data_IF_059153666747
#
_entry.id   IF_059153666747
#
_cell.length_a   1.000
_cell.length_b   1.000
_cell.length_c   1.000
_cell.angle_alpha   90.00
_cell.angle_beta   90.00
_cell.angle_gamma   90.00
#
_symmetry.space_group_name_H-M   'P 1'
#
loop_
_entity.id
_entity.type
_entity.pdbx_description
1 polymer ?
#
# COMPACT_ATOMS: atom_id res chain seq x y z
N UNK A 1 5.49 17.89 -50.48
CA UNK A 1 4.23 17.13 -49.28
C UNK A 1 4.65 17.83 -48.12
N UNK A 2 3.46 18.59 -47.30
CA UNK A 2 3.60 18.49 -46.23
C UNK A 2 3.63 17.15 -45.26
N UNK A 3 4.61 16.71 -44.66
CA UNK A 3 4.42 15.74 -43.69
C UNK A 3 2.75 15.47 -42.80
N UNK A 4 2.16 14.38 -42.68
CA UNK A 4 1.14 14.49 -42.05
C UNK A 4 2.04 14.02 -40.50
N UNK A 5 0.72 14.35 -39.37
CA UNK A 5 1.48 13.95 -37.84
C UNK A 5 1.47 12.81 -37.51
N UNK A 6 1.26 12.17 -38.42
CA UNK A 6 1.34 10.61 -37.95
C UNK A 6 2.65 10.21 -38.44
N UNK A 7 2.89 10.56 -39.89
CA UNK A 7 4.76 10.59 -40.13
C UNK A 7 5.60 10.93 -39.47
N UNK A 8 4.96 12.14 -39.28
CA UNK A 8 6.09 13.05 -38.24
C UNK A 8 6.95 12.51 -36.31
N UNK A 9 5.57 11.93 -36.12
CA UNK A 9 5.38 11.15 -34.87
C UNK A 9 6.30 9.52 -35.04
N UNK A 10 5.67 9.35 -35.96
CA UNK A 10 6.77 7.91 -36.62
C UNK A 10 8.23 7.98 -36.46
N UNK A 11 8.23 9.13 -36.52
CA UNK A 11 9.33 9.48 -37.27
C UNK A 11 10.57 9.91 -35.63
N UNK A 12 9.81 10.62 -35.29
CA UNK A 12 10.17 10.89 -33.79
C UNK A 12 10.23 9.66 -32.92
N UNK A 13 9.89 8.73 -32.66
CA UNK A 13 10.04 7.41 -32.02
C UNK A 13 10.68 6.60 -32.66
N UNK A 14 10.84 6.52 -34.02
CA UNK A 14 12.14 5.47 -34.69
C UNK A 14 13.42 5.93 -34.85
N UNK A 15 13.79 7.33 -33.84
CA UNK A 15 15.01 8.10 -34.41
C UNK A 15 15.57 8.14 -35.45
N UNK A 16 14.22 8.52 -36.57
CA UNK A 16 14.27 8.75 -38.03
C UNK A 16 13.98 10.24 -38.14
N UNK A 17 13.77 11.00 -37.26
CA UNK A 17 13.22 12.62 -37.46
C UNK A 17 14.42 13.26 -37.69
N UNK A 18 14.40 14.35 -38.61
CA UNK A 18 15.35 15.76 -38.53
C UNK A 18 15.10 16.31 -37.55
N UNK A 19 16.03 17.48 -37.48
CA UNK A 19 15.71 18.68 -36.37
C UNK A 19 14.83 19.63 -36.99
N UNK A 20 14.47 19.62 -38.07
CA UNK A 20 13.34 20.21 -38.81
C UNK A 20 12.17 19.68 -38.57
N UNK A 21 12.31 18.53 -38.69
CA UNK A 21 10.51 17.56 -38.50
C UNK A 21 10.48 17.68 -36.72
N UNK A 22 11.24 17.28 -36.27
CA UNK A 22 11.04 17.60 -35.06
C UNK A 22 10.46 19.00 -34.17
N UNK A 23 11.40 19.85 -34.93
CA UNK A 23 10.58 21.42 -34.54
C UNK A 23 9.10 21.85 -34.93
N UNK A 24 8.92 21.17 -35.93
CA UNK A 24 7.61 20.83 -36.89
C UNK A 24 6.78 20.34 -35.75
N UNK A 25 7.35 18.92 -35.73
CA UNK A 25 6.51 18.31 -34.50
C UNK A 25 5.62 18.99 -33.44
N UNK A 26 7.08 19.63 -32.84
CA UNK A 26 6.68 20.41 -31.53
C UNK A 26 5.67 21.50 -31.98
N UNK A 27 5.74 22.42 -32.69
CA UNK A 27 4.94 24.03 -33.10
C UNK A 27 3.42 23.15 -33.42
N UNK A 28 3.44 21.92 -34.24
CA UNK A 28 2.10 21.20 -34.37
C UNK A 28 1.70 20.94 -32.83
N UNK A 29 2.07 20.35 -32.14
CA UNK A 29 2.14 19.84 -30.64
C UNK A 29 1.07 21.30 -30.10
N UNK A 30 1.97 22.15 -29.77
CA UNK A 30 1.94 23.24 -29.08
C UNK A 30 0.52 23.67 -29.66
N UNK A 31 0.10 23.98 -31.15
CA UNK A 31 -1.35 24.49 -31.43
C UNK A 31 -2.51 23.21 -31.37
N UNK A 32 -2.16 21.90 -31.27
CA UNK A 32 -3.13 20.70 -31.12
C UNK A 32 -3.14 20.12 -30.44
N UNK A 33 -4.57 20.00 -29.08
CA UNK A 33 -4.39 19.15 -28.11
C UNK A 33 -4.83 17.80 -28.55
N UNK A 34 -5.33 17.61 -29.57
CA UNK A 34 -5.53 15.99 -30.12
C UNK A 34 -4.20 15.23 -30.53
N UNK A 35 -3.04 15.96 -31.15
CA UNK A 35 -1.88 15.70 -31.37
C UNK A 35 -1.15 15.54 -30.35
N UNK A 36 -1.08 16.32 -29.27
CA UNK A 36 -0.60 16.04 -27.97
C UNK A 36 -1.10 14.31 -27.14
N UNK A 37 -2.31 14.17 -27.37
CA UNK A 37 -2.86 13.07 -26.93
C UNK A 37 -2.16 11.50 -27.73
N UNK A 38 -2.23 11.61 -28.90
CA UNK A 38 -2.11 10.70 -29.87
C UNK A 38 -0.29 10.40 -29.56
N UNK A 39 0.06 11.57 -29.07
CA UNK A 39 2.15 11.93 -29.05
C UNK A 39 2.16 10.83 -27.96
N UNK A 40 1.15 11.32 -26.66
CA UNK A 40 1.23 10.80 -25.16
C UNK A 40 1.01 9.31 -25.34
N UNK A 41 -0.01 8.85 -26.09
CA UNK A 41 -0.37 7.56 -26.36
C UNK A 41 0.65 6.25 -26.96
N UNK A 42 1.37 7.22 -27.69
CA UNK A 42 2.68 6.68 -28.90
C UNK A 42 3.88 6.15 -28.04
N UNK A 43 3.92 7.38 -26.90
CA UNK A 43 5.14 7.23 -26.11
C UNK A 43 5.49 6.47 -24.98
N UNK A 44 3.59 6.36 -24.49
CA UNK A 44 3.46 4.65 -23.54
C UNK A 44 3.44 3.48 -24.15
N UNK A 45 3.37 3.61 -25.36
CA UNK A 45 3.41 2.16 -26.22
C UNK A 45 5.12 1.87 -26.27
N UNK A 46 5.16 2.53 -26.68
CA UNK A 46 6.59 2.47 -26.75
C UNK A 46 7.68 2.14 -25.58
N UNK A 47 7.08 3.22 -24.67
CA UNK A 47 7.68 2.84 -23.29
C UNK A 47 7.41 1.21 -22.60
N UNK A 48 6.03 0.84 -23.02
CA UNK A 48 5.40 -0.85 -22.79
C UNK A 48 6.74 -1.64 -23.60
N UNK A 49 6.56 -1.68 -24.84
CA UNK A 49 7.64 -2.38 -25.67
C UNK A 49 8.69 -2.46 -25.15
N UNK A 50 9.89 -1.20 -24.75
CA UNK A 50 11.04 -1.39 -23.98
C UNK A 50 11.44 -2.28 -22.89
N UNK A 51 10.25 -1.97 -21.87
CA UNK A 51 10.02 -2.57 -20.64
C UNK A 51 10.07 -3.99 -20.51
N UNK A 52 9.15 -4.86 -21.81
CA UNK A 52 9.11 -6.04 -22.23
C UNK A 52 10.24 -6.37 -23.20
N UNK A 53 11.52 -5.40 -23.79
CA UNK A 53 12.03 -5.92 -24.71
C UNK A 53 13.47 -6.03 -23.91
N UNK A 54 13.55 -5.24 -22.38
CA UNK A 54 14.59 -5.46 -21.05
C UNK A 54 14.39 -6.62 -20.36
N UNK A 55 12.96 -7.37 -20.12
CA UNK A 55 12.70 -8.27 -19.58
C UNK A 55 13.22 -9.49 -20.05
N UNK A 56 12.86 -9.47 -21.58
CA UNK A 56 13.36 -10.22 -22.04
C UNK A 56 15.31 -10.88 -22.22
N UNK A 57 15.78 -9.90 -22.57
CA UNK A 57 17.22 -10.17 -22.13
C UNK A 57 17.64 -10.32 -20.96
N UNK A 58 16.58 -10.41 -19.86
CA UNK A 58 17.32 -10.87 -18.47
C UNK A 58 17.53 -12.51 -18.60
N UNK A 59 17.40 -13.46 -19.64
CA UNK A 59 17.13 -14.57 -19.39
C UNK A 59 18.64 -15.16 -20.22
N UNK A 60 19.60 -16.32 -19.53
CA UNK A 60 20.37 -16.33 -20.21
C UNK A 60 20.06 -17.22 -21.07
N UNK A 61 20.42 -16.88 -22.59
CA UNK A 61 20.25 -17.75 -23.46
C UNK A 61 21.17 -18.89 -23.52
N UNK A 62 20.43 -20.07 -23.20
CA UNK A 62 20.75 -21.56 -23.36
C UNK A 62 20.52 -22.20 -24.26
N UNK A 63 21.17 -21.28 -25.66
CA UNK A 63 21.05 -21.91 -27.11
C UNK A 63 22.69 -22.00 -27.26
N UNK A 64 22.78 -23.45 -26.93
CA UNK A 64 24.23 -23.97 -27.57
C UNK A 64 23.69 -23.58 -28.88
N UNK A 65 25.23 -23.10 -29.55
CA UNK A 65 25.13 -23.87 -30.82
C UNK A 65 25.22 -24.71 -31.87
N UNK A 66 24.83 -25.66 -31.80
CA UNK A 66 24.46 -27.21 -32.64
C UNK A 66 24.63 -26.55 -33.77
N UNK A 67 25.90 -26.80 -34.16
CA UNK A 67 26.21 -26.52 -35.36
C UNK A 67 25.82 -27.84 -36.57
N UNK A 68 24.94 -27.65 -37.14
CA UNK A 68 24.19 -28.50 -38.31
C UNK A 68 24.75 -28.18 -39.21
N UNK A 69 25.24 -29.72 -39.77
CA UNK A 69 25.77 -29.97 -41.03
C UNK A 69 24.55 -29.87 -41.99
N UNK A 70 24.99 -29.10 -43.63
CA UNK A 70 23.80 -28.63 -44.59
C UNK A 70 23.26 -30.15 -44.89
N UNK A 71 21.85 -30.42 -45.35
CA UNK A 71 21.17 -31.40 -46.00
C UNK A 71 21.46 -31.42 -47.32
N UNK A 72 21.52 -32.33 -47.59
CA UNK A 72 21.95 -32.74 -49.38
C UNK A 72 20.25 -32.72 -49.86
N UNK A 73 19.62 -32.24 -50.73
CA UNK A 73 18.74 -31.82 -51.73
C UNK A 73 18.39 -33.47 -52.31
N UNK A 74 16.96 -34.01 -51.90
CA UNK A 74 16.69 -34.96 -52.91
C UNK A 74 15.60 -34.27 -53.03
N UNK A 75 15.25 -33.73 -54.38
CA UNK A 75 13.71 -33.42 -54.98
C UNK A 75 12.58 -34.60 -54.91
N UNK A 76 11.83 -34.36 -53.88
CA UNK A 76 10.44 -34.80 -54.54
C UNK A 76 9.51 -35.49 -53.04
N UNK A 77 8.97 -34.54 -52.63
CA UNK A 77 7.11 -34.55 -52.18
C UNK A 77 6.92 -33.25 -51.64
N UNK A 78 7.11 -32.13 -52.35
CA UNK A 78 6.07 -30.82 -52.28
C UNK A 78 4.59 -30.67 -52.23
N UNK A 79 4.56 -32.05 -51.83
CA UNK A 79 2.47 -32.06 -51.52
C UNK A 79 1.84 -32.45 -50.03
N UNK A 80 3.11 -32.73 -49.24
CA UNK A 80 2.45 -33.08 -48.17
C UNK A 80 2.70 -32.76 -46.69
N UNK A 81 3.92 -30.92 -46.89
CA UNK A 81 4.47 -30.56 -46.05
C UNK A 81 3.02 -29.51 -45.70
N UNK A 82 2.34 -28.98 -46.53
CA UNK A 82 1.13 -28.08 -46.50
C UNK A 82 0.50 -28.25 -45.40
N UNK A 83 0.04 -29.44 -45.36
CA UNK A 83 -1.39 -29.61 -44.31
C UNK A 83 -1.01 -29.68 -42.89
N UNK A 84 0.23 -30.34 -42.62
CA UNK A 84 0.85 -30.51 -41.63
C UNK A 84 0.92 -28.92 -40.63
N UNK A 85 1.96 -28.50 -41.66
CA UNK A 85 2.39 -26.69 -40.90
C UNK A 85 1.03 -25.81 -40.72
N UNK A 86 -0.04 -25.86 -41.14
CA UNK A 86 -1.28 -25.29 -40.64
C UNK A 86 -2.01 -25.78 -39.68
N UNK A 87 -1.66 -27.27 -39.60
CA UNK A 87 -2.06 -28.09 -38.47
C UNK A 87 -1.17 -27.59 -36.88
N UNK A 88 -0.19 -27.37 -37.46
CA UNK A 88 0.67 -27.34 -36.22
C UNK A 88 0.93 -25.52 -35.99
N UNK A 89 0.81 -24.71 -36.82
CA UNK A 89 0.54 -23.27 -36.93
C UNK A 89 -0.55 -22.85 -35.84
N UNK A 90 -1.90 -24.14 -36.31
CA UNK A 90 -2.93 -23.42 -35.76
C UNK A 90 -3.11 -24.34 -34.49
N UNK A 91 -2.47 -25.04 -33.86
CA UNK A 91 -1.77 -26.12 -32.72
C UNK A 91 -1.56 -24.73 -32.02
N UNK A 92 -0.06 -24.65 -32.33
CA UNK A 92 1.08 -23.60 -31.60
C UNK A 92 -0.30 -22.18 -31.47
N UNK A 93 -1.29 -21.81 -32.48
CA UNK A 93 -2.06 -20.63 -32.12
C UNK A 93 -2.89 -21.20 -31.08
N UNK A 94 -3.95 -22.10 -30.75
CA UNK A 94 -4.64 -23.08 -29.91
C UNK A 94 -3.68 -22.80 -28.61
N UNK A 95 -2.78 -23.23 -28.42
CA UNK A 95 -1.57 -23.62 -27.64
C UNK A 95 -1.35 -21.86 -26.51
N UNK A 96 -1.11 -20.80 -27.49
CA UNK A 96 -0.87 -19.85 -27.30
C UNK A 96 -2.16 -19.06 -27.03
N UNK A 97 -3.59 -19.30 -27.21
CA UNK A 97 -4.37 -18.13 -27.32
C UNK A 97 -5.21 -18.71 -26.25
N UNK A 98 -4.83 -19.61 -24.97
CA UNK A 98 -5.93 -19.62 -23.93
C UNK A 98 -5.43 -18.36 -22.78
N UNK A 99 -6.02 -17.31 -22.85
CA UNK A 99 -6.58 -16.44 -21.73
C UNK A 99 -7.70 -17.53 -20.85
N UNK A 100 -7.25 -17.76 -19.59
CA UNK A 100 -7.61 -17.83 -18.91
C UNK A 100 -9.12 -17.23 -18.81
N UNK A 101 -10.01 -17.61 -18.26
CA UNK A 101 -11.26 -16.51 -17.95
C UNK A 101 -11.00 -15.76 -17.05
N UNK A 102 -11.38 -14.61 -17.08
CA UNK A 102 -11.52 -13.68 -15.90
C UNK A 102 -12.65 -14.21 -15.02
N UNK A 103 -12.00 -13.86 -13.96
CA UNK A 103 -12.47 -14.53 -12.61
C UNK A 103 -12.94 -13.44 -11.83
N UNK A 104 -12.94 -12.00 -12.30
CA UNK A 104 -13.27 -10.31 -11.52
C UNK A 104 -12.54 -9.71 -11.75
N UNK A 105 -12.94 -8.42 -10.74
CA UNK A 105 -12.66 -7.13 -11.37
C UNK A 105 -11.67 -6.98 -10.05
N UNK A 106 -10.43 -5.80 -10.23
CA UNK A 106 -10.13 -5.34 -9.05
C UNK A 106 -10.74 -3.90 -8.92
N UNK A 107 -11.85 -3.93 -7.58
CA UNK A 107 -12.46 -2.83 -7.36
C UNK A 107 -11.87 -1.44 -6.90
N UNK A 108 -10.95 -1.54 -5.57
CA UNK A 108 -9.87 -0.36 -5.91
C UNK A 108 -8.65 -1.14 -5.16
N UNK A 109 -7.30 -0.71 -5.81
CA UNK A 109 -6.09 -0.59 -5.25
C UNK A 109 -5.28 0.50 -4.69
N UNK A 110 -5.71 0.20 -3.74
CA UNK A 110 -5.04 1.41 -2.32
C UNK A 110 -3.52 1.48 -2.32
N UNK A 111 -2.58 2.05 -2.87
CA UNK A 111 -1.02 2.09 -2.83
C UNK A 111 -0.15 0.77 -2.70
N UNK A 112 -1.04 -0.12 -3.71
CA UNK A 112 -0.79 -1.43 -3.83
C UNK A 112 0.94 -1.54 -4.50
N UNK A 113 1.38 -2.49 -3.69
CA UNK A 113 2.54 -2.81 -4.31
C UNK A 113 2.70 -4.17 -4.43
N UNK A 114 1.97 -4.53 -5.92
CA UNK A 114 1.63 -6.03 -6.74
C UNK A 114 3.39 -6.62 -7.28
N UNK A 115 3.75 -7.95 -6.99
CA UNK A 115 4.24 -8.83 -7.71
C UNK A 115 3.21 -9.83 -7.95
N UNK A 116 3.01 -9.91 -9.56
CA UNK A 116 2.20 -10.55 -10.24
C UNK A 116 2.22 -10.16 -11.89
N UNK A 117 2.09 -11.44 -12.40
CA UNK A 117 2.15 -10.98 -14.17
C UNK A 117 1.03 -10.46 -14.85
N UNK A 118 0.13 -10.18 -13.75
CA UNK A 118 -1.39 -10.31 -13.98
C UNK A 118 -1.56 -8.40 -14.16
N UNK A 119 -2.94 -8.06 -14.38
CA UNK A 119 -2.84 -6.88 -14.79
C UNK A 119 -3.31 -6.12 -13.17
N UNK A 120 -3.34 -5.51 -12.60
CA UNK A 120 -3.30 -5.05 -11.31
C UNK A 120 -3.46 -3.44 -11.01
N UNK A 121 -3.84 -3.19 -11.83
CA UNK A 121 -4.74 -1.91 -12.13
C UNK A 121 -6.56 -1.57 -12.05
N UNK A 122 -6.53 -0.67 -11.35
CA UNK A 122 -8.30 -0.51 -10.70
C UNK A 122 -9.15 -0.48 -12.11
N UNK A 123 -10.42 -1.79 -11.66
CA UNK A 123 -10.81 -1.71 -12.76
C UNK A 123 -10.72 -2.94 -13.94
N UNK A 124 -9.19 -3.36 -13.72
CA UNK A 124 -8.55 -4.36 -14.28
C UNK A 124 -9.46 -5.48 -14.21
N UNK A 125 -10.05 -6.65 -14.58
CA UNK A 125 -10.00 -7.78 -14.96
C UNK A 125 -8.84 -8.70 -14.39
N UNK A 126 -9.30 -9.56 -13.93
CA UNK A 126 -7.87 -10.50 -13.54
C UNK A 126 -8.35 -12.09 -13.19
N UNK A 127 -7.77 -13.21 -13.44
CA UNK A 127 -7.41 -14.45 -13.75
C UNK A 127 -6.96 -15.28 -12.67
N UNK A 128 -7.40 -16.78 -13.10
CA UNK A 128 -6.63 -17.62 -12.07
C UNK A 128 -5.37 -17.56 -11.92
N UNK A 129 -4.66 -17.58 -10.81
CA UNK A 129 -3.21 -17.33 -10.47
C UNK A 129 -2.79 -17.11 -9.34
N UNK A 130 -1.23 -16.68 -9.13
CA UNK A 130 -0.75 -16.42 -7.83
C UNK A 130 -0.76 -14.59 -7.71
N UNK A 131 -1.20 -14.17 -6.74
CA UNK A 131 -1.14 -12.50 -6.18
C UNK A 131 -0.27 -12.42 -5.04
N UNK A 132 0.85 -11.56 -5.40
CA UNK A 132 1.63 -11.59 -4.31
C UNK A 132 1.46 -10.10 -4.20
N UNK A 133 0.77 -9.23 -2.90
CA UNK A 133 0.47 -8.08 -2.42
C UNK A 133 1.74 -7.78 -1.17
N UNK A 134 2.73 -6.92 -1.52
CA UNK A 134 3.79 -6.51 -1.11
C UNK A 134 3.14 -5.19 -0.01
N UNK A 135 2.68 -4.23 -0.34
CA UNK A 135 2.50 -3.16 0.46
C UNK A 135 0.55 -2.85 0.02
N UNK A 136 0.04 -1.67 0.70
CA UNK A 136 -1.08 -1.67 0.53
C UNK A 136 -2.13 -2.37 0.64
N UNK A 137 -3.52 -1.87 0.32
CA UNK A 137 -4.73 -2.38 0.50
C UNK A 137 -5.43 -2.73 -1.20
N UNK A 138 -5.87 -3.33 -1.30
CA UNK A 138 -6.67 -4.19 -2.45
C UNK A 138 -7.78 -4.36 -2.23
N UNK A 139 -9.49 -4.25 -2.93
CA UNK A 139 -10.31 -5.17 -3.15
C UNK A 139 -10.65 -5.70 -4.40
N UNK A 140 -10.73 -6.87 -4.31
CA UNK A 140 -11.54 -7.84 -5.39
C UNK A 140 -12.44 -8.09 -5.38
N UNK A 141 -13.21 -7.73 -6.09
CA UNK A 141 -14.74 -8.39 -6.66
C UNK A 141 -14.61 -9.26 -7.42
N UNK A 142 -14.64 -10.52 -7.02
CA UNK A 142 -15.15 -11.61 -8.19
C UNK A 142 -16.46 -11.91 -8.73
N UNK A 143 -16.68 -12.28 -9.66
CA UNK A 143 -17.70 -12.57 -10.74
C UNK A 143 -18.91 -13.72 -10.13
N UNK A 144 -18.69 -13.96 -9.02
CA UNK A 144 -19.83 -14.72 -8.02
C UNK A 144 -20.10 -13.72 -7.37
N UNK A 145 -20.26 -12.46 -7.10
CA UNK A 145 -20.23 -11.82 -6.00
C UNK A 145 -19.33 -11.51 -4.89
N UNK A 146 -18.49 -12.26 -4.69
CA UNK A 146 -17.31 -12.02 -3.27
C UNK A 146 -16.45 -11.11 -3.22
N UNK A 147 -16.97 -10.09 -2.61
CA UNK A 147 -16.10 -9.40 -2.31
C UNK A 147 -14.12 -9.64 -1.17
N UNK A 148 -13.63 -9.37 -1.98
CA UNK A 148 -12.57 -9.66 -0.76
C UNK A 148 -11.58 -8.50 -0.68
N UNK A 149 -11.27 -8.04 0.64
CA UNK A 149 -10.26 -6.96 0.78
C UNK A 149 -9.25 -7.59 1.29
N UNK A 150 -7.77 -7.22 0.97
CA UNK A 150 -6.53 -8.16 1.21
C UNK A 150 -5.48 -6.50 1.42
N UNK A 151 -4.64 -6.79 2.89
CA UNK A 151 -3.64 -5.77 3.06
C UNK A 151 -2.23 -6.36 3.10
N UNK A 152 -1.44 -5.95 2.01
CA UNK A 152 0.28 -6.28 1.93
C UNK A 152 0.90 -5.96 3.43
N UNK A 153 1.58 -6.76 3.69
CA UNK A 153 1.94 -8.09 2.72
C UNK A 153 1.05 -8.93 2.90
N UNK A 154 0.68 -9.82 2.02
CA UNK A 154 -0.31 -10.99 1.85
C UNK A 154 -0.08 -11.65 0.52
N UNK A 155 -0.21 -12.82 0.50
CA UNK A 155 0.49 -13.64 -0.49
C UNK A 155 -1.08 -14.69 -1.12
N UNK A 156 -1.71 -14.94 -2.38
CA UNK A 156 -2.97 -15.59 -2.58
C UNK A 156 -2.95 -16.23 -3.70
N UNK A 157 -3.47 -17.71 -4.28
CA UNK A 157 -3.89 -18.18 -5.21
C UNK A 157 -5.13 -18.55 -5.76
N UNK A 158 -5.36 -17.40 -6.79
CA UNK A 158 -6.96 -17.19 -7.24
C UNK A 158 -7.19 -18.40 -7.69
N UNK A 159 -8.00 -19.78 -8.09
CA UNK A 159 -7.93 -21.09 -8.22
C UNK A 159 -9.13 -20.72 -9.08
N UNK A 160 -10.80 -19.90 -8.80
CA UNK A 160 -11.48 -19.79 -9.83
C UNK A 160 -12.52 -18.75 -9.09
N UNK A 161 -13.35 -18.15 -9.50
CA UNK A 161 -14.52 -16.96 -8.91
C UNK A 161 -14.75 -17.99 -7.58
N UNK A 162 -15.26 -18.84 -7.14
CA UNK A 162 -15.30 -19.58 -5.99
C UNK A 162 -14.82 -20.48 -4.75
N UNK A 163 -13.51 -20.24 -5.42
CA UNK A 163 -12.24 -20.71 -4.53
C UNK A 163 -10.71 -19.89 -5.04
N UNK A 164 -10.35 -20.00 -3.34
CA UNK A 164 -8.70 -19.35 -3.15
C UNK A 164 -7.76 -20.25 -2.48
N UNK A 165 -7.17 -20.10 -2.67
CA UNK A 165 -5.81 -20.76 -1.83
C UNK A 165 -5.13 -19.49 -0.99
N UNK A 166 -5.37 -19.34 -0.05
CA UNK A 166 -4.51 -18.16 1.00
C UNK A 166 -3.00 -18.86 1.96
N UNK A 167 -1.89 -17.83 1.12
CA UNK A 167 -1.00 -18.22 1.54
C UNK A 167 -0.47 -17.56 3.23
N UNK A 168 -0.28 -16.55 3.04
CA UNK A 168 -0.38 -15.50 4.36
C UNK A 168 -0.42 -14.12 3.95
N UNK A 169 -0.94 -13.51 4.97
CA UNK A 169 -1.36 -12.19 5.24
C UNK A 169 -2.61 -11.52 5.82
N UNK A 170 -3.30 -10.37 5.62
CA UNK A 170 -4.95 -10.43 6.36
C UNK A 170 -5.46 -9.62 5.11
N UNK A 171 -6.90 -10.76 5.23
CA UNK A 171 -8.11 -10.27 4.22
C UNK A 171 -9.43 -10.89 5.21
N UNK A 172 -10.53 -9.61 4.59
CA UNK A 172 -12.00 -9.90 4.69
C UNK A 172 -12.61 -10.06 3.94
N UNK A 173 -13.53 -11.33 3.84
CA UNK A 173 -14.78 -11.77 2.89
C UNK A 173 -16.05 -11.05 3.41
N UNK A 174 -16.49 -10.47 2.25
CA UNK A 174 -18.41 -10.52 2.50
C UNK A 174 -18.18 -11.46 1.55
N UNK A 175 -19.12 -12.25 1.42
CA UNK A 175 -20.07 -13.26 0.79
C UNK A 175 -20.94 -13.37 0.62
N UNK A 176 -21.84 -12.69 -0.67
CA UNK A 176 -23.41 -12.71 -0.37
C UNK A 176 -24.18 -13.71 -0.68
N UNK A 177 -25.38 -14.04 -0.25
CA UNK A 177 -26.21 -15.33 -0.59
C UNK A 177 -25.98 -15.73 -1.80
N UNK A 178 -25.86 -15.53 -2.75
CA UNK A 178 -25.48 -16.53 -4.35
C UNK A 178 -23.94 -16.72 -4.25
N UNK A 179 -23.34 -16.60 -3.51
CA UNK A 179 -21.55 -17.07 -3.54
C UNK A 179 -21.79 -18.01 -2.39
N UNK A 180 -22.61 -18.18 -1.81
CA UNK A 180 -22.52 -19.60 -0.52
C UNK A 180 -21.84 -20.58 -1.50
N UNK A 181 -20.91 -21.25 -0.46
CA UNK A 181 -19.19 -22.00 -0.73
C UNK A 181 -18.48 -21.99 -1.20
N UNK A 182 -18.17 -20.10 -0.85
CA UNK A 182 -17.00 -19.76 -1.35
C UNK A 182 -15.91 -20.28 -0.65
N UNK A 183 -14.85 -21.44 -1.15
CA UNK A 183 -13.67 -21.55 -0.34
C UNK A 183 -12.30 -21.07 -0.29
N UNK A 184 -12.26 -20.93 1.13
CA UNK A 184 -10.29 -20.32 1.57
C UNK A 184 -9.71 -21.91 2.06
N UNK A 185 -9.36 -22.16 0.89
CA UNK A 185 -7.66 -23.19 1.22
C UNK A 185 -6.67 -22.48 2.29
N UNK A 186 -6.57 -23.22 3.04
CA UNK A 186 -5.05 -22.43 4.03
C UNK A 186 -4.00 -24.00 3.98
N UNK A 187 -3.10 -23.90 4.66
CA UNK A 187 -2.50 -25.14 4.92
C UNK A 187 -2.21 -26.07 6.06
N UNK A 188 -3.62 -25.34 6.56
CA UNK A 188 -3.76 -26.01 7.90
C UNK A 188 -5.56 -26.40 7.72
N UNK A 189 -6.06 -26.84 6.89
CA UNK A 189 -7.30 -26.99 6.58
C UNK A 189 -8.21 -25.74 5.44
N UNK A 190 -9.51 -25.93 4.94
CA UNK A 190 -10.56 -25.14 4.05
C UNK A 190 -11.76 -24.17 5.16
N UNK A 191 -11.87 -23.43 4.76
CA UNK A 191 -13.03 -22.34 5.70
C UNK A 191 -13.92 -22.45 4.27
N UNK A 192 -15.48 -22.64 4.76
CA UNK A 192 -16.18 -22.53 3.75
C UNK A 192 -17.48 -22.29 4.22
N UNK A 193 -17.49 -20.54 3.24
CA UNK A 193 -18.66 -19.71 3.94
C UNK A 193 -20.04 -19.92 3.46
N UNK A 194 -20.98 -19.91 4.79
CA UNK A 194 -22.16 -19.83 4.13
C UNK A 194 -23.63 -18.96 4.14
N UNK A 195 -22.56 -18.03 3.64
CA UNK A 195 -23.20 -16.26 3.25
C UNK A 195 -22.87 -14.83 4.69
N UNK A 196 -21.55 -14.87 4.57
CA UNK A 196 -20.57 -14.27 5.52
C UNK A 196 -20.34 -13.24 5.53
N UNK A 197 -20.20 -12.50 6.69
CA UNK A 197 -19.04 -11.33 7.02
C UNK A 197 -17.56 -12.12 7.21
N UNK A 198 -16.30 -12.40 7.00
CA UNK A 198 -15.38 -13.16 8.33
C UNK A 198 -13.82 -12.46 7.48
N UNK A 199 -13.16 -12.33 8.70
CA UNK A 199 -11.89 -12.17 8.51
C UNK A 199 -10.71 -13.49 8.74
N UNK A 200 -9.92 -13.53 8.15
CA UNK A 200 -8.85 -14.31 8.29
C UNK A 200 -7.08 -13.87 8.24
N UNK A 201 -6.71 -14.11 9.22
CA UNK A 201 -5.09 -13.51 9.34
C UNK A 201 -4.27 -14.90 9.43
N UNK A 202 -3.25 -15.02 8.49
CA UNK A 202 -2.29 -15.98 9.19
C UNK A 202 -0.62 -15.48 8.25
N UNK A 203 0.39 -15.85 9.19
CA UNK A 203 1.66 -15.09 9.07
C UNK A 203 2.14 -16.56 8.14
N UNK A 204 3.29 -16.01 7.70
CA UNK A 204 4.23 -17.17 7.17
C UNK A 204 4.83 -18.18 7.92
N UNK A 205 5.12 -19.27 7.40
CA UNK A 205 5.82 -20.52 7.68
C UNK A 205 4.57 -21.50 8.33
N UNK A 206 4.41 -21.74 9.66
CA UNK A 206 3.84 -22.89 10.46
C UNK A 206 2.79 -21.90 11.32
N UNK A 207 2.69 -20.74 10.97
CA UNK A 207 1.53 -19.77 11.92
C UNK A 207 0.41 -20.33 12.08
N UNK A 208 -0.46 -20.27 12.90
CA UNK A 208 -1.83 -20.65 12.96
C UNK A 208 -2.67 -19.46 12.56
N UNK A 209 -4.05 -19.94 11.54
CA UNK A 209 -4.60 -19.07 11.01
C UNK A 209 -5.59 -18.56 11.63
N UNK A 210 -5.91 -17.52 12.01
CA UNK A 210 -7.66 -16.52 13.01
C UNK A 210 -8.35 -16.50 12.48
N UNK A 211 -9.34 -16.40 12.95
CA UNK A 211 -10.75 -16.78 11.73
C UNK A 211 -11.54 -15.65 12.89
N UNK A 212 -12.21 -14.68 12.41
CA UNK A 212 -13.30 -14.23 13.35
C UNK A 212 -14.85 -14.04 12.14
N UNK A 213 -15.64 -13.82 12.67
CA UNK A 213 -16.85 -14.44 12.05
C UNK A 213 -17.49 -12.90 12.19
N UNK A 214 -17.71 -11.90 11.51
CA UNK A 214 -18.60 -10.42 11.84
C UNK A 214 -20.10 -10.97 11.45
N UNK A 215 -20.76 -11.30 10.75
CA UNK A 215 -22.17 -11.67 10.71
C UNK A 215 -22.08 -12.63 9.68
N UNK A 216 -23.07 -13.88 9.90
CA UNK A 216 -23.46 -14.84 9.53
C UNK A 216 -22.48 -16.32 10.22
N UNK A 217 -22.44 -17.04 9.07
CA UNK A 217 -21.76 -18.88 9.67
C UNK A 217 -20.99 -19.06 8.71
N UNK A 218 -19.52 -19.08 9.12
CA UNK A 218 -18.34 -21.06 8.31
C UNK A 218 -18.41 -21.47 8.83
N UNK A 219 -17.88 -22.76 7.99
CA UNK A 219 -17.73 -23.97 8.26
C UNK A 219 -15.73 -24.05 8.27
N UNK A 220 -14.94 -24.72 9.17
CA UNK A 220 -14.07 -24.50 9.90
C UNK A 220 -13.07 -26.18 9.37
N UNK A 221 -12.90 -26.50 8.11
CA UNK A 221 -12.50 -28.06 8.36
C UNK A 221 -11.14 -27.79 8.51
N UNK A 222 -10.07 -28.57 9.45
CA UNK A 222 -8.82 -29.01 9.66
C UNK A 222 -8.32 -30.21 8.36
N UNK A 223 -7.33 -30.03 8.28
CA UNK A 223 -7.24 -31.33 7.56
C UNK A 223 -7.10 -32.20 8.20
N UNK A 224 -6.51 -32.41 9.47
CA UNK A 224 -7.27 -33.93 10.83
C UNK A 224 -8.52 -34.18 10.86
N UNK A 225 -9.36 -33.95 9.80
CA UNK A 225 -10.99 -34.19 9.77
C UNK A 225 -11.27 -33.53 11.02
N UNK A 226 -10.76 -32.50 12.08
CA UNK A 226 -12.05 -32.08 12.58
C UNK A 226 -12.69 -31.05 12.17
N UNK A 227 -13.82 -30.37 12.22
CA UNK A 227 -15.14 -29.63 11.68
C UNK A 227 -15.55 -28.67 12.86
N UNK A 228 -15.72 -27.53 12.97
CA UNK A 228 -16.38 -26.29 13.67
C UNK A 228 -16.94 -25.24 12.76
N UNK A 229 -18.41 -25.52 13.13
CA UNK A 229 -18.84 -24.09 12.28
C UNK A 229 -18.79 -22.89 13.78
N UNK A 230 -18.21 -21.71 12.76
CA UNK A 230 -18.51 -20.45 13.45
C UNK A 230 -19.78 -19.51 13.38
N UNK A 231 -19.93 -19.18 14.12
CA UNK A 231 -21.56 -17.89 13.91
C UNK A 231 -21.10 -16.36 14.56
N UNK A 232 -21.91 -15.55 14.25
CA UNK A 232 -21.72 -13.89 14.48
C UNK A 232 -21.34 -13.84 15.66
N UNK A 233 -20.00 -13.22 15.18
CA UNK A 233 -18.92 -13.00 17.08
C UNK A 233 -17.66 -13.54 17.46
N UNK A 234 -18.51 -15.06 16.86
CA UNK A 234 -16.85 -16.35 17.11
C UNK A 234 -15.95 -16.24 16.51
N UNK A 235 -14.55 -16.59 17.12
CA UNK A 235 -13.64 -16.78 16.27
C UNK A 235 -12.75 -18.09 16.62
N UNK A 236 -12.18 -18.27 15.82
CA UNK A 236 -11.37 -19.42 16.24
C UNK A 236 -9.70 -19.34 15.72
N UNK A 237 -8.85 -20.12 16.20
CA UNK A 237 -7.71 -20.41 15.34
C UNK A 237 -7.37 -21.49 15.35
N UNK A 238 -6.83 -21.87 14.24
CA UNK A 238 -6.56 -23.18 13.54
C UNK A 238 -5.01 -23.24 13.15
N UNK A 239 -4.35 -24.38 13.72
CA UNK A 239 -3.00 -24.87 13.39
C UNK A 239 -3.09 -25.86 12.93
N UNK A 240 -1.49 -26.62 13.01
CA UNK A 240 -1.17 -27.27 12.16
C UNK A 240 -1.75 -28.98 13.41
N UNK A 241 -2.11 -28.79 14.71
CA UNK A 241 -2.89 -29.88 15.01
C UNK A 241 -3.96 -29.88 15.46
N UNK A 242 -4.89 -28.60 15.92
CA UNK A 242 -6.35 -28.64 16.00
C UNK A 242 -6.77 -27.40 15.32
N UNK A 243 -8.31 -27.07 15.67
CA UNK A 243 -8.90 -26.00 15.76
C UNK A 243 -9.00 -25.40 17.52
N UNK A 244 -9.13 -24.16 17.45
CA UNK A 244 -8.99 -24.05 18.94
C UNK A 244 -10.30 -22.65 19.17
N UNK A 245 -11.28 -23.04 19.74
CA UNK A 245 -12.62 -21.91 19.88
C UNK A 245 -12.33 -20.85 21.15
N UNK A 246 -12.96 -20.01 21.38
CA UNK A 246 -12.93 -19.08 22.84
C UNK A 246 -11.78 -18.85 23.36
N UNK A 247 -10.93 -18.38 22.35
CA UNK A 247 -9.46 -17.76 22.84
C UNK A 247 -9.66 -16.82 24.15
N UNK A 248 -9.86 -17.06 24.93
CA UNK A 248 -8.86 -16.04 26.00
C UNK A 248 -7.39 -15.57 25.34
N UNK A 249 -7.58 -14.48 24.94
CA UNK A 249 -6.32 -14.07 24.12
C UNK A 249 -4.91 -14.24 25.27
N UNK A 250 -5.00 -14.88 26.30
CA UNK A 250 -3.99 -14.90 27.47
C UNK A 250 -3.95 -16.34 27.70
N UNK A 251 -4.65 -17.25 26.95
CA UNK A 251 -4.64 -18.73 27.42
C UNK A 251 -3.86 -19.62 26.75
N UNK A 252 -3.63 -19.61 25.28
CA UNK A 252 -2.86 -20.42 24.57
C UNK A 252 -1.47 -20.83 25.13
N UNK A 253 -1.29 -21.41 25.64
CA UNK A 253 0.04 -22.29 26.27
C UNK A 253 0.42 -23.13 24.94
N UNK A 254 1.41 -22.75 23.77
CA UNK A 254 1.96 -23.36 22.91
C UNK A 254 2.62 -22.42 21.99
N UNK A 255 1.89 -21.24 21.55
CA UNK A 255 2.42 -20.41 20.60
C UNK A 255 2.75 -19.59 20.72
N UNK A 256 4.49 -19.70 20.45
CA UNK A 256 5.47 -18.83 21.12
C UNK A 256 4.71 -17.04 20.88
N UNK A 257 4.59 -16.80 22.30
CA UNK A 257 4.19 -15.04 22.13
C UNK A 257 5.22 -14.33 21.18
N UNK A 258 4.75 -13.94 19.53
CA UNK A 258 4.90 -13.19 18.99
C UNK A 258 4.19 -11.61 20.27
N UNK A 259 5.25 -11.22 21.10
CA UNK A 259 4.70 -10.30 21.43
C UNK A 259 3.96 -9.14 21.28
N UNK A 260 2.49 -8.99 21.27
CA UNK A 260 2.04 -7.82 20.25
C UNK A 260 2.68 -6.84 21.19
N UNK A 261 3.01 -5.72 19.99
CA UNK A 261 3.20 -4.14 20.47
C UNK A 261 2.29 -3.74 21.32
N UNK A 262 3.21 -2.93 22.12
CA UNK A 262 2.47 -2.04 23.59
C UNK A 262 2.10 -0.79 22.43
N UNK A 263 0.68 -0.58 22.40
CA UNK A 263 0.58 0.44 21.16
C UNK A 263 -0.04 1.73 22.29
N UNK A 264 0.71 2.48 22.44
CA UNK A 264 -0.01 4.03 23.06
C UNK A 264 -0.58 4.98 22.07
N UNK A 265 -1.40 5.45 22.64
CA UNK A 265 -1.93 6.78 21.94
C UNK A 265 -2.00 8.04 22.88
N UNK A 266 -2.14 8.68 21.97
CA UNK A 266 -1.84 10.40 22.60
C UNK A 266 -3.03 11.07 23.29
N UNK A 267 -4.68 10.02 23.65
CA UNK A 267 -5.41 10.45 24.03
C UNK A 267 -5.75 12.31 24.46
N UNK A 268 -5.79 12.22 23.05
CA UNK A 268 -5.79 14.05 23.12
C UNK A 268 -4.91 14.95 23.80
N UNK A 269 -3.97 14.31 23.81
CA UNK A 269 -2.84 15.39 23.90
C UNK A 269 -1.84 15.33 23.28
N UNK A 270 -2.25 16.02 22.23
CA UNK A 270 -1.95 16.55 20.66
C UNK A 270 -2.56 17.85 20.31
N UNK A 271 -2.14 18.50 19.50
CA UNK A 271 -2.69 20.04 18.96
C UNK A 271 -1.88 20.91 18.01
N UNK A 272 -2.68 21.23 17.26
CA UNK A 272 -1.84 22.21 15.98
C UNK A 272 -1.76 23.50 16.86
N UNK A 273 -0.29 24.10 16.70
CA UNK A 273 -0.08 25.75 16.98
C UNK A 273 0.11 26.60 15.99
N UNK A 274 -0.77 27.34 15.59
CA UNK A 274 -1.02 28.47 14.45
C UNK A 274 -0.32 29.88 15.18
N UNK A 275 0.87 30.67 14.54
CA UNK A 275 1.20 31.85 14.45
C UNK A 275 0.29 33.15 14.62
N UNK A 276 -0.87 32.60 14.18
CA UNK A 276 -1.63 33.68 14.75
C UNK A 276 -2.27 33.28 15.20
N UNK A 277 -3.42 34.40 15.90
CA UNK A 277 -4.54 34.42 17.09
C UNK A 277 -5.78 34.49 15.96
N UNK A 278 -5.55 34.48 15.00
CA UNK A 278 -7.10 34.17 14.26
C UNK A 278 -7.91 32.75 14.54
N UNK A 279 -8.70 32.86 15.66
CA UNK A 279 -9.34 32.29 16.17
C UNK A 279 -10.57 31.74 14.79
N UNK A 280 -11.05 30.72 15.18
CA UNK A 280 -12.20 29.83 14.05
C UNK A 280 -11.21 28.85 12.92
N UNK A 281 -10.07 28.53 12.79
CA UNK A 281 -9.16 27.54 12.03
C UNK A 281 -8.66 26.58 12.60
N UNK A 282 -9.04 26.63 13.83
CA UNK A 282 -8.52 24.82 14.92
C UNK A 282 -9.38 24.13 14.31
N UNK A 283 -8.88 23.42 14.39
CA UNK A 283 -9.75 21.49 13.60
C UNK A 283 -8.97 20.88 14.47
N UNK A 284 -9.75 20.45 15.90
CA UNK A 284 -9.40 19.68 16.43
C UNK A 284 -9.24 18.20 16.26
N UNK A 285 -10.04 17.49 15.56
CA UNK A 285 -10.08 16.48 14.45
C UNK A 285 -8.56 16.44 13.70
N UNK A 286 -7.83 17.56 13.31
CA UNK A 286 -6.62 17.62 12.44
C UNK A 286 -5.22 18.17 12.99
N UNK A 287 -4.19 17.99 13.21
CA UNK A 287 -2.69 17.74 13.53
C UNK A 287 -2.33 18.29 11.95
N UNK A 288 -2.34 19.82 12.17
CA UNK A 288 -1.91 20.29 10.81
C UNK A 288 -0.38 21.38 11.07
N UNK A 289 0.02 20.87 9.57
CA UNK A 289 1.69 21.60 9.27
C UNK A 289 1.71 22.30 8.71
N UNK A 290 2.47 23.29 8.14
CA UNK A 290 3.04 24.50 7.06
C UNK A 290 3.89 25.32 7.94
N UNK A 291 5.17 25.25 6.50
CA UNK A 291 5.99 26.11 6.62
C UNK A 291 6.13 27.47 5.50
N UNK A 292 5.88 28.54 6.34
CA UNK A 292 5.69 29.52 5.04
C UNK A 292 7.24 30.17 4.56
N UNK A 293 6.90 30.30 3.21
CA UNK A 293 8.66 30.50 2.56
C UNK A 293 8.86 32.23 2.67
N UNK A 294 7.65 32.98 2.55
CA UNK A 294 7.99 34.54 2.49
C UNK A 294 7.29 35.27 3.94
N UNK A 295 7.91 36.01 4.95
CA UNK A 295 7.47 36.59 5.59
C UNK A 295 6.13 37.13 5.77
N UNK A 296 6.00 37.90 4.67
CA UNK A 296 4.88 38.00 4.62
C UNK A 296 3.65 37.37 4.21
N UNK A 297 3.50 36.20 4.89
CA UNK A 297 2.81 35.07 5.10
C UNK A 297 2.76 34.20 6.17
N UNK A 298 4.15 34.46 7.25
CA UNK A 298 4.58 33.97 8.36
C UNK A 298 3.48 33.64 9.19
N UNK A 299 2.54 34.25 8.83
CA UNK A 299 1.09 34.07 10.12
C UNK A 299 0.43 33.32 10.08
N UNK A 300 0.59 32.52 8.69
CA UNK A 300 -0.09 31.21 8.63
C UNK A 300 0.58 29.36 9.16
N UNK A 301 2.22 30.29 9.30
CA UNK A 301 2.94 29.11 9.69
C UNK A 301 1.67 28.34 10.66
N UNK A 302 2.47 26.69 11.19
CA UNK A 302 1.76 26.11 11.73
C UNK A 302 2.39 24.66 12.14
N UNK A 303 2.74 24.46 13.37
CA UNK A 303 3.46 23.14 13.57
C UNK A 303 2.51 22.03 14.87
N UNK A 304 2.58 20.80 14.34
CA UNK A 304 1.39 20.35 15.39
C UNK A 304 2.65 19.35 16.99
N UNK A 305 2.10 19.45 17.64
CA UNK A 305 2.37 19.13 18.92
C UNK A 305 2.12 17.88 19.26
N UNK A 306 2.48 16.68 19.70
CA UNK A 306 2.09 15.51 20.10
C UNK A 306 2.50 14.46 21.77
N UNK A 307 2.07 14.22 22.67
CA UNK A 307 2.80 13.56 23.46
C UNK A 307 2.27 12.25 23.95
N UNK A 308 2.60 11.13 24.37
CA UNK A 308 2.04 9.98 24.99
C UNK A 308 2.16 10.07 26.63
N UNK A 309 1.61 9.21 27.18
CA UNK A 309 1.63 8.75 28.61
C UNK A 309 2.87 7.46 28.19
N UNK A 310 4.38 7.21 28.33
CA UNK A 310 4.90 6.29 28.99
C UNK A 310 5.38 6.44 30.48
N UNK A 311 4.83 6.71 31.40
CA UNK A 311 4.84 6.64 32.63
C UNK A 311 4.68 4.98 33.04
N UNK A 312 4.02 4.25 32.43
CA UNK A 312 4.37 2.76 33.02
C UNK A 312 5.58 1.88 32.20
N UNK A 313 5.89 2.54 31.53
CA UNK A 313 6.70 1.27 30.37
C UNK A 313 8.60 1.54 30.56
N UNK A 314 8.45 0.40 30.77
CA UNK A 314 10.19 -0.31 31.09
C UNK A 314 10.73 -0.22 29.71
N UNK A 315 11.61 0.84 29.15
CA UNK A 315 11.97 0.86 27.77
C UNK A 315 13.51 0.32 27.82
N UNK A 316 13.27 -0.69 29.10
CA UNK A 316 14.92 -1.12 28.98
C UNK A 316 14.55 -2.54 28.62
N UNK A 317 12.93 -3.13 28.87
CA UNK A 317 12.33 -3.90 28.09
C UNK A 317 12.11 -3.60 26.56
N UNK A 318 12.33 -2.48 25.86
CA UNK A 318 11.74 -2.14 24.29
C UNK A 318 13.15 -2.47 23.63
N UNK A 319 12.79 -3.35 22.79
CA UNK A 319 13.50 -3.73 21.65
C UNK A 319 13.56 -2.68 20.33
N UNK A 320 12.05 -2.50 19.92
CA UNK A 320 11.78 -1.22 18.67
C UNK A 320 10.80 -0.52 19.33
N UNK A 321 10.74 0.81 18.85
CA UNK A 321 9.86 1.92 18.78
C UNK A 321 9.16 2.38 17.48
N UNK A 322 7.94 2.50 17.28
CA UNK A 322 7.95 2.82 15.95
C UNK A 322 6.42 4.26 16.22
N UNK A 323 6.53 5.48 16.05
CA UNK A 323 6.14 6.21 15.78
C UNK A 323 5.07 5.88 14.18
N UNK A 324 3.77 6.09 14.68
CA UNK A 324 2.45 5.96 13.41
C UNK A 324 1.50 7.28 13.27
N UNK A 325 1.43 7.72 12.28
CA UNK A 325 1.08 9.21 11.85
C UNK A 325 0.03 8.83 10.66
N UNK A 326 -1.40 9.36 10.65
CA UNK A 326 -1.97 9.21 9.14
C UNK A 326 -2.13 10.21 8.73
N UNK A 327 -1.45 10.61 7.68
CA UNK A 327 -2.05 11.82 6.64
C UNK A 327 -3.18 12.34 5.85
N UNK A 328 -3.45 12.71 6.55
CA UNK A 328 -5.40 13.44 5.94
C UNK A 328 -5.46 14.38 4.77
N UNK A 329 -6.68 14.51 4.15
CA UNK A 329 -6.53 16.02 3.51
C UNK A 329 -6.96 16.69 4.43
N UNK A 330 -6.69 18.37 4.60
CA UNK A 330 -7.07 19.35 5.78
C UNK A 330 -8.54 19.92 4.38
N UNK A 331 -8.56 20.27 3.87
CA UNK A 331 -9.43 21.09 3.03
C UNK A 331 -9.24 22.45 3.07
N UNK A 332 -7.93 22.45 3.32
CA UNK A 332 -7.41 23.88 3.83
C UNK A 332 -6.18 24.17 2.85
N UNK A 333 -6.00 25.84 1.99
CA UNK A 333 -5.41 26.22 1.33
C UNK A 333 -5.91 26.70 -0.01
N UNK A 334 -5.84 27.83 -0.13
CA UNK A 334 -6.11 27.92 -1.83
C UNK A 334 -5.18 27.59 -2.95
N UNK A 335 -5.14 26.89 -4.05
CA UNK A 335 -3.81 26.76 -4.96
C UNK A 335 -3.04 25.35 -5.03
N UNK A 336 -3.20 24.79 -5.50
CA UNK A 336 -2.42 23.51 -5.93
C UNK A 336 -1.03 23.47 -5.89
N UNK A 337 -1.28 25.29 -7.32
CA UNK A 337 -0.35 25.17 -8.36
C UNK A 337 1.09 25.90 -7.82
N UNK A 338 1.24 25.87 -6.76
CA UNK A 338 2.40 25.97 -5.76
C UNK A 338 3.13 25.18 -4.94
N UNK A 339 2.54 23.91 -5.28
CA UNK A 339 2.74 23.11 -3.95
C UNK A 339 4.35 22.24 -4.45
N UNK A 340 5.35 21.76 -3.34
CA UNK A 340 6.57 21.23 -3.99
C UNK A 340 5.87 19.89 -4.06
N UNK A 341 6.81 19.55 -5.23
CA UNK A 341 6.07 17.89 -5.56
C UNK A 341 6.40 17.02 -5.01
N UNK A 342 7.19 16.95 -3.58
CA UNK A 342 7.48 16.61 -2.39
C UNK A 342 7.73 17.48 -0.99
N UNK A 343 6.93 17.02 -0.14
CA UNK A 343 7.13 17.81 0.85
C UNK A 343 8.25 16.97 2.10
N UNK A 344 9.22 17.71 2.97
CA UNK A 344 10.02 16.74 3.90
C UNK A 344 9.67 17.36 5.06
N UNK A 345 9.53 16.21 6.11
CA UNK A 345 8.89 16.60 7.14
C UNK A 345 10.25 16.07 8.90
N UNK A 346 10.07 17.11 9.40
CA UNK A 346 11.19 16.31 10.64
C UNK A 346 9.88 16.11 11.94
N UNK A 347 9.88 15.18 12.57
CA UNK A 347 9.73 14.57 14.36
C UNK A 347 11.05 15.27 15.08
N UNK A 348 10.55 15.81 16.03
CA UNK A 348 11.58 16.27 16.83
C UNK A 348 11.10 16.03 18.56
N UNK A 349 12.09 15.54 18.98
CA UNK A 349 11.26 14.69 20.47
C UNK A 349 11.55 15.75 21.59
N UNK A 350 10.57 16.54 22.42
CA UNK A 350 10.63 17.27 23.10
C UNK A 350 11.38 17.18 24.84
N UNK A 351 12.64 17.40 24.80
CA UNK A 351 13.43 17.11 25.84
C UNK A 351 12.62 17.62 27.12
N UNK A 352 12.79 16.40 28.47
CA UNK A 352 12.04 16.63 29.51
C UNK A 352 12.33 18.41 30.05
N UNK A 353 11.08 18.88 30.35
CA UNK A 353 11.50 20.20 31.12
C UNK A 353 10.65 21.12 30.88
N UNK A 354 10.75 22.13 30.95
CA UNK A 354 9.60 24.00 30.84
C UNK A 354 9.00 23.43 29.57
N UNK A 355 9.65 22.63 28.68
CA UNK A 355 9.15 22.80 27.32
C UNK A 355 7.76 21.29 26.91
N UNK A 356 7.97 20.77 27.97
CA UNK A 356 6.69 19.52 27.91
C UNK A 356 5.46 19.93 28.29
N UNK A 357 5.83 20.87 29.41
CA UNK A 357 4.19 21.64 29.91
C UNK A 357 3.31 22.99 29.09
N UNK A 358 3.40 22.43 27.94
CA UNK A 358 2.74 23.16 27.29
C UNK A 358 1.10 23.42 27.44
N UNK A 359 0.32 24.65 27.68
CA UNK A 359 -1.52 24.56 27.76
C UNK A 359 -1.86 23.97 26.73
N UNK A 360 -2.96 23.41 27.44
CA UNK A 360 -4.11 22.57 26.12
C UNK A 360 -5.27 24.12 25.66
N UNK A 361 -4.77 25.06 26.31
CA UNK A 361 -6.10 26.42 25.87
C UNK A 361 -4.58 27.40 26.08
N UNK A 362 -5.63 28.11 24.57
CA UNK A 362 -4.82 29.79 24.80
C UNK A 362 -4.13 29.96 23.63
N UNK A 363 -3.53 31.34 23.67
CA UNK A 363 -2.17 31.34 22.36
C UNK A 363 -1.05 30.81 22.70
N UNK A 364 -0.22 30.30 21.96
CA UNK A 364 0.43 29.11 21.69
C UNK A 364 1.64 29.41 20.94
N UNK A 365 2.02 30.28 20.20
CA UNK A 365 2.70 30.45 19.46
C UNK A 365 4.29 30.52 19.56
N UNK A 366 4.56 31.47 20.40
CA UNK A 366 5.60 31.85 21.08
C UNK A 366 5.91 31.17 22.52
N UNK A 367 5.04 30.68 22.81
CA UNK A 367 5.70 29.63 24.02
C UNK A 367 5.78 28.37 23.89
N UNK A 368 5.46 27.46 22.83
CA UNK A 368 5.03 26.64 22.04
C UNK A 368 6.37 25.59 21.70
N UNK A 369 6.65 24.07 22.16
CA UNK A 369 8.03 23.90 21.75
C UNK A 369 8.55 24.23 20.02
N UNK A 370 9.69 24.51 19.79
CA UNK A 370 10.21 24.66 18.48
C UNK A 370 10.64 23.62 18.40
N UNK A 371 11.00 23.52 17.12
CA UNK A 371 12.16 22.49 16.87
C UNK A 371 14.00 22.56 16.90
N UNK A 372 14.16 23.59 17.23
CA UNK A 372 15.78 24.13 17.88
C UNK A 372 15.69 23.72 19.20
N UNK A 373 14.29 23.32 19.91
CA UNK A 373 14.61 23.38 21.28
C UNK A 373 14.21 21.61 21.29
N UNK A 374 13.99 20.91 20.38
CA UNK A 374 13.74 19.67 20.09
C UNK A 374 14.96 18.94 19.52
N UNK A 375 15.12 17.62 19.80
CA UNK A 375 16.36 16.75 18.93
C UNK A 375 15.47 15.79 17.73
N UNK A 376 16.02 15.85 16.27
CA UNK A 376 15.33 15.43 15.71
C UNK A 376 15.37 13.87 15.86
N UNK A 377 14.30 13.00 16.07
CA UNK A 377 14.33 11.38 15.96
C UNK A 377 13.76 10.97 15.05
N UNK A 378 12.92 11.34 13.54
CA UNK A 378 12.73 10.87 12.57
C UNK A 378 12.43 11.83 11.25
N UNK A 379 12.69 11.36 9.96
CA UNK A 379 12.44 12.32 8.86
C UNK A 379 11.60 11.71 8.34
N UNK A 380 10.79 12.15 7.50
CA UNK A 380 9.98 11.60 6.22
C UNK A 380 8.98 12.49 5.08
N UNK A 381 8.91 12.03 3.98
CA UNK A 381 8.03 12.80 2.88
C UNK A 381 6.85 12.48 2.45
N UNK A 382 6.08 13.22 1.78
CA UNK A 382 4.67 13.18 1.28
C UNK A 382 4.61 13.96 0.05
N UNK A 383 4.76 13.28 -0.83
CA UNK A 383 4.56 13.41 -2.29
C UNK A 383 3.30 14.10 -2.53
N UNK A 384 2.95 15.02 -3.28
CA UNK A 384 1.63 16.52 -3.24
C UNK A 384 0.47 15.34 -3.95
N UNK A 385 1.07 14.30 -4.42
CA UNK A 385 -0.42 13.76 -4.65
C UNK A 385 -0.97 12.62 -3.84
N UNK A 386 0.36 11.88 -2.85
CA UNK A 386 -0.55 11.17 -1.63
C UNK A 386 -1.04 12.10 -0.62
N UNK A 387 -2.12 12.64 -0.63
CA UNK A 387 -2.92 12.86 0.48
C UNK A 387 -3.75 12.06 1.50
N UNK A 388 -3.36 10.49 1.37
CA UNK A 388 -3.82 9.98 2.06
C UNK A 388 -2.88 9.31 2.65
N UNK A 389 -1.71 8.82 3.62
CA UNK A 389 -0.79 8.19 3.58
C UNK A 389 -0.82 7.39 5.06
N UNK A 390 -0.57 6.09 5.42
CA UNK A 390 -0.06 5.99 7.12
C UNK A 390 2.15 6.09 6.93
N UNK A 391 2.54 7.13 7.42
CA UNK A 391 3.56 7.17 7.57
C UNK A 391 4.37 6.36 9.05
N UNK A 392 4.71 5.28 8.92
CA UNK A 392 5.61 4.57 9.92
C UNK A 392 6.85 4.83 10.06
N UNK A 393 7.54 5.51 11.80
CA UNK A 393 8.40 6.36 11.62
C UNK A 393 9.19 5.20 13.14
N UNK A 394 10.58 4.79 12.33
CA UNK A 394 11.16 3.18 12.96
C UNK A 394 12.55 4.15 12.73
N UNK A 395 13.23 4.50 13.75
CA UNK A 395 14.87 5.21 13.93
C UNK A 395 15.36 5.06 14.89
N UNK A 396 16.34 4.71 15.10
CA UNK A 396 17.48 4.45 16.10
C UNK A 396 17.16 5.69 17.35
N UNK A 397 17.43 6.65 16.73
CA UNK A 397 16.61 8.09 17.53
C UNK A 397 15.69 8.20 17.97
N UNK A 398 14.73 8.22 17.60
CA UNK A 398 13.44 7.58 18.32
C UNK A 398 13.53 6.87 19.62
N UNK A 399 14.27 5.61 19.25
CA UNK A 399 14.15 4.39 20.27
C UNK A 399 15.28 5.35 21.74
N UNK A 400 16.21 6.10 20.76
CA UNK A 400 16.94 6.76 22.03
C UNK A 400 16.43 7.97 22.88
N UNK A 401 15.84 8.54 22.37
CA UNK A 401 14.83 9.57 23.03
C UNK A 401 14.12 8.81 23.98
N UNK A 402 13.24 8.04 23.78
CA UNK A 402 12.19 7.46 24.36
C UNK A 402 13.09 7.01 25.60
N UNK A 403 14.17 6.11 25.64
CA UNK A 403 15.14 5.93 26.67
C UNK A 403 15.82 6.56 27.62
N UNK A 404 15.47 7.85 26.68
CA UNK A 404 16.39 9.09 27.89
C UNK A 404 15.35 9.80 28.46
N UNK A 405 13.94 9.01 28.10
CA UNK A 405 12.72 10.16 28.63
C UNK A 405 12.51 9.63 30.26
N UNK A 406 12.56 11.21 31.40
CA UNK A 406 12.71 10.58 32.91
C UNK A 406 11.22 11.57 33.70
N UNK A 407 10.36 11.79 32.37
CA UNK A 407 9.40 12.78 32.89
C UNK A 407 7.90 11.39 32.68
N UNK A 408 8.37 10.82 32.21
CA UNK A 408 6.91 9.72 31.84
C UNK A 408 5.97 10.54 30.97
N UNK A 409 6.46 11.44 29.79
CA UNK A 409 5.54 12.02 28.80
C UNK A 409 6.63 12.31 27.95
N UNK A 410 6.45 10.89 26.81
CA UNK A 410 6.96 11.14 25.20
C UNK A 410 6.05 12.43 24.22
N UNK A 411 6.55 13.66 24.75
CA UNK A 411 6.76 14.82 23.80
C UNK A 411 7.03 14.96 22.55
N UNK A 412 6.45 15.22 21.01
CA UNK A 412 6.87 15.30 19.78
C UNK A 412 6.69 16.78 18.96
N UNK A 413 7.22 16.75 17.88
CA UNK A 413 6.95 18.25 16.96
C UNK A 413 6.74 17.56 15.42
N UNK A 414 5.65 17.50 15.03
CA UNK A 414 5.85 17.25 13.46
C UNK A 414 6.04 19.09 12.89
N UNK A 415 7.16 19.03 12.04
CA UNK A 415 7.27 20.49 11.79
C UNK A 415 7.39 19.95 9.88
N UNK A 416 6.92 20.86 8.75
CA UNK A 416 7.29 20.73 7.66
C UNK A 416 8.43 21.49 7.32
N UNK A 417 9.48 21.06 6.81
CA UNK A 417 10.99 21.35 6.49
C UNK A 417 10.94 22.05 4.93
N UNK A 418 10.58 21.61 4.40
CA UNK A 418 9.48 22.49 2.86
C UNK A 418 9.29 23.41 3.01
N UNK A 419 9.02 24.84 2.86
CA UNK A 419 8.59 26.05 2.62
C UNK A 419 7.51 25.79 1.27
N UNK A 420 6.01 26.65 1.78
CA UNK A 420 5.56 26.32 0.87
C UNK A 420 4.53 27.59 1.07
N UNK A 421 3.82 27.90 -0.57
CA UNK A 421 2.86 29.13 -0.27
C UNK A 421 1.59 29.17 -0.17
N UNK A 422 1.28 28.01 -0.48
CA UNK A 422 -0.93 27.58 -0.53
C UNK A 422 -0.79 26.87 0.54
N UNK A 423 -0.60 25.60 0.71
CA UNK A 423 -1.36 24.11 1.56
C UNK A 423 -1.05 24.17 2.95
N UNK A 424 -1.53 23.18 3.31
CA UNK A 424 -1.50 22.69 4.84
C UNK A 424 -1.43 21.47 4.81
N UNK A 425 -0.57 21.03 5.22
CA UNK A 425 -0.36 19.29 5.31
C UNK A 425 -1.31 18.89 6.87
N UNK A 426 -1.96 17.67 6.66
CA UNK A 426 -2.71 17.74 7.68
C UNK A 426 -2.30 15.68 8.20
N UNK A 427 -2.38 15.96 9.27
CA UNK A 427 -1.99 14.18 10.09
C UNK A 427 -3.67 14.05 10.93
N UNK A 428 -4.07 12.74 11.15
CA UNK A 428 -5.44 12.64 11.83
C UNK A 428 -5.26 12.89 13.32
N UNK A 429 -6.06 13.87 14.30
CA UNK A 429 -5.53 13.67 15.28
C UNK A 429 -6.43 12.25 16.09
N UNK A 430 -6.61 12.22 17.47
CA UNK A 430 -7.58 11.22 18.09
C UNK A 430 -8.48 11.58 18.36
N UNK A 431 -9.14 12.63 17.77
CA UNK A 431 -10.67 13.15 17.37
C UNK A 431 -10.79 12.77 15.59
N UNK A 432 -10.03 12.21 15.21
CA UNK A 432 -10.51 12.31 13.98
C UNK A 432 -11.47 11.08 13.12
N UNK A 433 -12.73 11.37 12.26
CA UNK A 433 -13.71 10.43 12.80
C UNK A 433 -13.11 9.07 11.15
N UNK A 434 -11.93 9.10 10.64
CA UNK A 434 -11.96 8.33 9.92
C UNK A 434 -10.65 7.66 9.96
N UNK A 435 -9.72 8.08 10.59
CA UNK A 435 -8.54 7.85 10.29
C UNK A 435 -7.89 8.06 11.96
N UNK A 436 -7.13 6.62 12.28
CA UNK A 436 -6.86 6.79 13.56
C UNK A 436 -5.47 8.06 13.94
N UNK A 437 -5.91 8.71 15.13
CA UNK A 437 -4.69 9.34 15.52
C UNK A 437 -3.11 8.91 15.59
N UNK A 438 -2.22 9.68 15.73
CA UNK A 438 -0.62 9.43 16.46
C UNK A 438 -0.96 8.00 17.20
N UNK A 439 0.09 6.91 17.07
CA UNK A 439 0.52 6.01 17.62
C UNK A 439 1.57 5.50 17.90
N UNK A 440 1.91 5.02 19.11
CA UNK A 440 3.55 4.68 18.96
C UNK A 440 3.39 3.16 19.74
N UNK A 441 4.06 2.29 18.42
CA UNK A 441 4.22 0.65 19.19
C UNK A 441 5.91 0.52 19.90
N UNK A 442 5.56 0.15 20.41
CA UNK A 442 6.79 -0.10 21.07
C UNK A 442 6.94 -1.79 21.14
N UNK A 443 7.86 -2.47 20.37
CA UNK A 443 8.43 -4.21 20.53
C UNK A 443 9.01 -4.33 21.79
N UNK A 444 8.48 -5.23 22.53
CA UNK A 444 9.25 -5.82 23.46
C UNK A 444 10.71 -6.42 23.36
N UNK A 445 11.73 -6.94 23.90
CA UNK A 445 12.55 -7.37 23.78
C UNK A 445 12.20 -9.38 24.64
N UNK A 446 12.64 -10.42 23.58
CA UNK A 446 11.91 -11.42 24.20
C UNK A 446 12.64 -11.81 25.67
N UNK A 447 12.02 -12.60 26.28
CA UNK A 447 12.35 -12.50 27.19
C UNK A 447 13.58 -13.66 27.47
#
# INVERSE_FOLDING_TARGET
MKESDQELLNGYFQSRASDAQINELERRMLADPDLRQRYLQEAMTETSLRSIALQENALPSKYAEEKAAPPKHKKTFTRIVMAGSLAACLAVFFWIGKEEPSVGVILSSEMAGWQSEHSTVDGAEFSPGVYTLQSGVVTLGFHSGVEMVMEGPARIEVVSEMEIIFDYGNASFHVPEQAVGFEVNTRHGKVIDLGTRFSLSMGEGNSGARLSVEEGEIAVHHNRGAVKHLVTMERASMDENSIHMNLDWNKVKGAKISEQPVVLRTNGRERTVVRTGIHGLERTDLLMVKHVETRSHAQFDRRSLLAFDVSEIDFDQVAQARLILNSVPTGIGMGANDMPVVSHFGIYGIPDGEHESWPTTGELWEKAPKPEHGSLVAQFSIRRANLRQTVVLDSPELLAFLKADQSGEAGFIIHCETPGKSMVHGFASSRHREAAGPRLELVMKKP
#
